data_IF_972103813383
#
_entry.id   IF_972103813383
#
_cell.length_a   1.000
_cell.length_b   1.000
_cell.length_c   1.000
_cell.angle_alpha   90.00
_cell.angle_beta   90.00
_cell.angle_gamma   90.00
#
_symmetry.space_group_name_H-M   'P 1'
#
loop_
_entity.id
_entity.type
_entity.pdbx_description
1 polymer ?
#
# COMPACT_ATOMS: atom_id res chain seq x y z
N UNK A 1 2.45 20.90 3.30
CA UNK A 1 3.27 21.80 3.67
C UNK A 1 4.06 22.20 2.23
N UNK A 2 4.48 23.23 2.15
CA UNK A 2 4.89 23.59 0.55
C UNK A 2 6.27 23.32 1.04
N UNK A 3 7.43 22.29 0.82
CA UNK A 3 8.57 21.83 0.56
C UNK A 3 9.30 22.05 -0.56
N UNK A 4 10.59 23.08 -0.50
CA UNK A 4 11.16 23.46 -2.01
C UNK A 4 12.68 22.88 -1.78
N UNK A 5 12.65 22.28 -2.72
CA UNK A 5 13.54 20.87 -2.70
C UNK A 5 15.14 21.87 -3.33
N UNK A 6 16.01 21.84 -3.49
CA UNK A 6 17.67 22.42 -4.00
C UNK A 6 18.73 21.90 -4.21
N UNK A 7 19.17 21.24 -5.62
CA UNK A 7 20.39 20.79 -5.55
C UNK A 7 21.50 22.05 -5.05
N UNK A 8 22.24 21.56 -4.39
CA UNK A 8 23.44 22.49 -4.04
C UNK A 8 25.11 21.90 -4.66
N UNK A 9 25.96 22.21 -5.44
CA UNK A 9 27.00 22.29 -5.74
C UNK A 9 27.69 23.22 -5.44
N UNK A 10 29.00 22.70 -4.55
CA UNK A 10 30.11 23.52 -3.61
C UNK A 10 31.29 22.53 -3.84
N UNK A 11 32.10 24.00 -4.61
CA UNK A 11 33.52 23.38 -4.22
C UNK A 11 35.11 23.59 -3.26
N UNK A 12 33.94 24.37 -2.32
CA UNK A 12 34.69 24.96 -1.12
C UNK A 12 34.89 26.06 -0.77
N UNK A 13 34.90 27.07 -2.73
CA UNK A 13 35.26 28.29 -2.71
C UNK A 13 33.60 29.14 -2.79
N UNK A 14 33.14 28.48 -3.80
CA UNK A 14 31.58 28.79 -4.43
C UNK A 14 30.67 27.83 -4.56
N UNK A 15 29.30 28.46 -3.48
CA UNK A 15 28.11 26.89 -3.98
C UNK A 15 27.31 27.26 -4.63
N UNK A 16 26.62 27.06 -5.42
CA UNK A 16 25.74 26.84 -6.60
C UNK A 16 24.27 26.38 -5.93
N UNK A 17 23.33 27.06 -5.99
CA UNK A 17 21.56 26.13 -5.48
C UNK A 17 20.77 26.39 -6.85
N UNK A 18 20.58 25.33 -7.08
CA UNK A 18 19.51 25.15 -8.37
C UNK A 18 18.23 24.57 -8.08
N UNK A 19 17.10 25.74 -8.06
CA UNK A 19 16.31 24.52 -7.44
C UNK A 19 15.40 23.35 -8.02
N UNK A 20 14.95 21.92 -7.11
CA UNK A 20 15.05 21.05 -7.69
C UNK A 20 13.57 21.00 -8.01
N UNK A 21 13.07 20.80 -9.20
CA UNK A 21 11.14 20.52 -9.68
C UNK A 21 10.95 18.96 -8.72
N UNK A 22 9.58 19.21 -8.78
CA UNK A 22 9.10 17.88 -8.40
C UNK A 22 9.33 16.55 -8.86
N UNK A 23 9.44 16.26 -10.39
CA UNK A 23 9.90 15.65 -11.24
C UNK A 23 11.47 15.11 -11.51
N UNK A 24 11.84 15.77 -11.21
CA UNK A 24 13.66 15.96 -10.81
C UNK A 24 13.58 15.30 -9.01
N UNK A 25 13.02 16.12 -8.48
CA UNK A 25 12.91 15.08 -7.45
C UNK A 25 12.37 14.02 -6.89
N UNK A 26 11.31 13.47 -7.65
CA UNK A 26 11.13 12.01 -7.72
C UNK A 26 12.00 11.07 -8.25
N UNK A 27 12.59 11.53 -9.27
CA UNK A 27 13.83 11.05 -9.70
C UNK A 27 15.16 10.59 -8.94
N UNK A 28 15.07 11.36 -8.05
CA UNK A 28 16.44 11.56 -7.19
C UNK A 28 16.08 10.63 -6.27
N UNK A 29 14.68 10.43 -6.08
CA UNK A 29 14.45 10.11 -4.55
C UNK A 29 14.63 8.11 -5.26
N UNK A 30 14.14 7.53 -6.31
CA UNK A 30 14.19 6.68 -6.86
C UNK A 30 15.39 5.87 -6.81
N UNK A 31 16.29 7.35 -6.76
CA UNK A 31 18.35 6.73 -7.06
C UNK A 31 18.35 6.46 -5.50
N UNK A 32 18.26 7.59 -4.51
CA UNK A 32 18.42 7.40 -3.04
C UNK A 32 18.74 5.85 -2.09
N UNK A 33 19.49 5.42 -1.84
CA UNK A 33 19.49 4.25 -1.07
C UNK A 33 18.48 4.68 -0.14
N UNK A 34 17.88 2.99 -0.61
CA UNK A 34 16.64 2.87 0.55
C UNK A 34 17.08 1.95 1.95
N UNK A 35 17.75 2.85 2.73
CA UNK A 35 18.53 2.54 3.92
C UNK A 35 18.15 3.28 5.09
N UNK A 36 18.22 3.17 6.55
CA UNK A 36 18.07 3.54 7.20
C UNK A 36 18.67 4.96 7.99
N UNK A 37 19.71 5.02 7.03
CA UNK A 37 20.40 6.34 7.22
C UNK A 37 19.72 7.43 6.24
N UNK A 38 18.98 7.29 5.12
CA UNK A 38 18.21 8.16 4.66
C UNK A 38 16.58 8.51 5.04
N UNK A 39 16.10 7.49 5.94
CA UNK A 39 14.85 7.55 7.04
C UNK A 39 14.25 8.77 7.06
N UNK A 40 14.98 9.77 7.96
CA UNK A 40 14.73 10.85 7.75
C UNK A 40 14.29 12.09 6.56
N UNK A 41 15.23 11.90 5.30
CA UNK A 41 14.92 12.47 3.94
C UNK A 41 13.22 11.81 3.94
N UNK A 42 13.09 10.66 4.05
CA UNK A 42 11.97 10.25 3.27
C UNK A 42 11.27 10.40 4.58
N UNK A 43 10.93 10.61 5.79
CA UNK A 43 9.94 10.88 6.66
C UNK A 43 9.38 12.36 5.94
N UNK A 44 10.43 13.62 6.02
CA UNK A 44 10.28 14.78 5.83
C UNK A 44 9.50 15.08 4.01
N UNK A 45 10.30 14.33 3.39
CA UNK A 45 9.35 14.01 1.93
C UNK A 45 8.03 13.86 1.78
N UNK A 46 7.90 12.75 3.00
CA UNK A 46 6.47 12.31 2.66
C UNK A 46 5.21 13.04 3.25
N UNK A 47 5.85 14.56 3.68
CA UNK A 47 4.69 15.66 3.61
C UNK A 47 5.00 16.72 2.51
N UNK A 48 5.56 16.11 1.26
CA UNK A 48 5.55 16.82 0.32
C UNK A 48 3.94 17.51 -0.38
N UNK A 49 3.57 18.50 -1.46
CA UNK A 49 2.52 18.31 -1.34
C UNK A 49 2.11 17.80 -2.98
N UNK A 50 3.37 17.95 -3.54
CA UNK A 50 3.18 16.64 -5.00
C UNK A 50 2.80 15.31 -4.98
N UNK A 51 1.84 14.70 -4.98
CA UNK A 51 1.84 12.95 -4.88
C UNK A 51 3.07 12.48 -5.23
N UNK A 52 3.24 12.78 -6.82
CA UNK A 52 4.37 11.69 -7.44
C UNK A 52 5.65 11.53 -5.86
N UNK A 53 6.14 12.53 -5.43
CA UNK A 53 7.04 12.87 -4.49
C UNK A 53 6.68 11.83 -3.37
N UNK A 54 5.58 11.83 -2.79
CA UNK A 54 4.93 10.73 -1.76
C UNK A 54 4.85 9.60 -2.25
N UNK A 55 4.66 9.24 -3.29
CA UNK A 55 4.27 7.66 -4.22
C UNK A 55 5.94 7.26 -4.35
N UNK A 56 6.76 8.25 -4.72
CA UNK A 56 8.03 7.74 -4.75
C UNK A 56 8.72 7.22 -3.17
N UNK A 57 8.39 8.33 -1.98
CA UNK A 57 8.80 7.67 -0.70
C UNK A 57 8.23 6.49 -0.52
N UNK A 58 6.61 6.09 -0.78
CA UNK A 58 5.92 4.87 -0.09
C UNK A 58 6.40 3.85 -0.60
N UNK A 59 7.07 3.72 -1.93
CA UNK A 59 7.99 3.14 -2.15
C UNK A 59 9.44 2.20 -1.76
N UNK A 60 9.82 2.87 -0.40
CA UNK A 60 10.85 2.74 0.32
C UNK A 60 10.42 1.81 1.42
N UNK A 61 11.51 0.84 1.67
CA UNK A 61 10.96 -0.20 2.62
C UNK A 61 11.44 0.06 4.15
N UNK A 62 12.26 1.09 4.44
CA UNK A 62 13.18 1.33 4.97
C UNK A 62 12.41 2.71 6.08
N UNK A 63 11.33 2.83 5.98
CA UNK A 63 10.14 4.12 6.38
C UNK A 63 10.16 3.78 7.98
N UNK A 64 10.33 5.05 8.64
CA UNK A 64 9.91 5.22 10.04
C UNK A 64 8.11 4.53 10.46
N UNK A 65 7.69 4.30 11.36
CA UNK A 65 6.34 4.08 11.59
C UNK A 65 5.67 4.99 11.45
N UNK A 66 5.62 6.00 12.33
CA UNK A 66 5.14 7.37 11.95
C UNK A 66 4.74 7.83 10.43
N UNK A 67 6.18 7.64 9.43
CA UNK A 67 6.09 7.45 8.20
C UNK A 67 5.16 7.07 7.28
N UNK A 68 5.23 5.65 7.80
CA UNK A 68 4.07 4.74 7.57
C UNK A 68 2.84 5.00 7.85
N UNK A 69 2.32 5.79 8.83
CA UNK A 69 0.81 5.79 9.19
C UNK A 69 0.38 7.03 8.42
N UNK A 70 1.21 7.74 8.03
CA UNK A 70 0.73 9.13 7.09
C UNK A 70 0.55 8.63 5.86
N UNK A 71 1.55 7.83 5.57
CA UNK A 71 1.61 7.00 3.85
C UNK A 71 0.10 6.01 3.60
N UNK A 72 -0.35 5.70 4.72
CA UNK A 72 -1.45 5.01 4.85
C UNK A 72 -2.71 5.88 4.70
N UNK A 73 -3.07 7.06 5.71
CA UNK A 73 -3.52 8.29 5.54
C UNK A 73 -3.38 8.90 4.40
N UNK A 74 -2.39 8.90 3.48
CA UNK A 74 -2.84 9.75 2.30
C UNK A 74 -3.84 9.56 1.64
N UNK A 75 -4.64 11.24 1.03
CA UNK A 75 -5.51 11.15 0.10
C UNK A 75 -5.53 10.75 -1.37
N UNK A 76 -4.14 10.33 -1.66
CA UNK A 76 -4.07 9.65 -3.03
C UNK A 76 -3.61 8.36 -3.08
N UNK A 77 -5.08 7.49 -3.66
CA UNK A 77 -4.62 6.48 -3.45
C UNK A 77 -3.51 5.15 -3.91
N UNK A 78 -2.88 6.10 -5.37
CA UNK A 78 -1.88 6.05 -5.70
C UNK A 78 -0.38 5.81 -4.92
N UNK A 79 -0.61 6.55 -4.08
CA UNK A 79 1.08 6.68 -2.56
C UNK A 79 0.64 5.52 -1.97
N UNK A 80 -0.69 5.28 -1.48
CA UNK A 80 -1.01 4.33 -0.21
C UNK A 80 -0.78 2.59 -1.29
N UNK A 81 -1.18 2.79 -2.65
CA UNK A 81 -0.83 1.70 -3.30
C UNK A 81 0.81 1.28 -3.27
N UNK A 82 1.44 2.01 -3.76
CA UNK A 82 3.16 2.06 -3.90
C UNK A 82 3.54 1.96 -2.11
N UNK A 83 3.28 1.86 -1.16
CA UNK A 83 3.22 1.41 -0.23
C UNK A 83 3.30 0.03 0.18
N UNK A 84 2.11 -0.27 -0.44
CA UNK A 84 1.35 -2.11 -0.42
C UNK A 84 2.32 -2.80 -1.13
N UNK A 85 3.21 -2.15 -2.31
CA UNK A 85 3.82 -2.91 -2.85
C UNK A 85 4.83 -3.44 -2.57
N UNK A 86 5.61 -3.00 -1.42
CA UNK A 86 6.59 -3.49 -0.62
C UNK A 86 6.27 -4.59 0.29
N UNK A 87 7.17 -5.67 1.03
CA UNK A 87 6.86 -6.72 1.78
C UNK A 87 6.79 -6.35 3.14
N UNK A 88 7.72 -5.59 3.45
CA UNK A 88 8.05 -5.08 4.71
C UNK A 88 6.89 -4.02 5.11
N UNK A 89 6.17 -3.18 4.08
CA UNK A 89 5.29 -2.18 4.61
C UNK A 89 3.98 -2.90 5.10
N UNK A 90 3.49 -3.68 4.30
CA UNK A 90 2.76 -4.91 4.46
C UNK A 90 2.64 -5.90 5.69
N UNK A 91 3.80 -6.17 6.45
CA UNK A 91 4.20 -7.03 7.22
C UNK A 91 3.91 -5.83 8.78
N UNK A 92 4.59 -4.07 8.54
CA UNK A 92 4.07 -3.33 9.27
C UNK A 92 2.84 -2.79 9.89
N UNK A 93 1.77 -3.56 8.85
CA UNK A 93 0.69 -2.90 8.86
C UNK A 93 -0.22 -3.84 10.29
N UNK A 94 -1.35 -3.14 11.36
CA UNK A 94 -1.60 -4.05 11.69
C UNK A 94 -3.19 -3.99 11.24
N UNK A 95 -4.09 -5.31 12.12
CA UNK A 95 -5.48 -5.65 11.26
C UNK A 95 -6.31 -4.40 10.96
N UNK A 96 -6.17 -3.31 12.20
CA UNK A 96 -7.20 -2.18 12.09
C UNK A 96 -6.81 -1.07 10.85
N UNK A 97 -5.37 -1.31 10.10
CA UNK A 97 -5.02 -0.64 9.43
C UNK A 97 -5.63 -0.84 7.99
N UNK A 98 -5.09 -2.55 7.84
CA UNK A 98 -5.74 -3.06 6.87
C UNK A 98 -7.42 -2.90 6.98
N UNK A 99 -8.14 -3.17 7.47
CA UNK A 99 -9.32 -2.65 7.84
C UNK A 99 -9.74 -1.57 7.11
N UNK A 100 -8.97 -0.24 7.88
CA UNK A 100 -9.45 0.72 6.78
C UNK A 100 -8.85 1.61 5.92
N UNK A 101 -7.86 0.63 5.02
CA UNK A 101 -7.33 0.53 4.08
C UNK A 101 -8.68 0.13 2.75
N UNK A 102 -9.03 -1.30 3.36
CA UNK A 102 -9.85 -2.00 2.62
C UNK A 102 -11.32 -1.18 2.60
N UNK A 103 -12.18 -0.41 3.73
CA UNK A 103 -13.36 0.37 3.79
C UNK A 103 -12.54 1.76 2.68
N UNK A 104 -11.88 2.10 2.28
CA UNK A 104 -11.59 3.68 1.75
C UNK A 104 -11.56 3.29 0.37
N UNK A 105 -11.35 2.26 -0.31
CA UNK A 105 -10.88 1.91 -1.57
C UNK A 105 -10.85 0.33 -2.02
N UNK A 106 -12.26 0.30 -3.04
CA UNK A 106 -12.09 -1.06 -3.18
C UNK A 106 -11.06 -1.80 -4.16
N UNK A 107 -10.11 -0.82 -4.87
CA UNK A 107 -9.18 -1.77 -5.51
C UNK A 107 -8.15 -2.22 -4.54
N UNK A 108 -7.67 -1.00 -3.14
CA UNK A 108 -6.69 -1.87 -2.24
C UNK A 108 -7.22 -2.73 -1.65
N UNK A 109 -8.82 -2.88 -1.54
CA UNK A 109 -9.16 -3.87 -1.14
C UNK A 109 -8.94 -5.30 -1.76
N UNK A 110 -9.50 -5.10 -3.05
CA UNK A 110 -9.18 -6.33 -3.99
C UNK A 110 -7.62 -6.99 -4.01
N UNK A 111 -6.69 -6.22 -4.00
CA UNK A 111 -4.85 -6.57 -3.80
C UNK A 111 -5.05 -6.86 -2.67
N UNK A 112 -5.46 -6.27 -1.41
CA UNK A 112 -5.15 -7.49 0.17
C UNK A 112 -5.96 -8.58 -0.33
N UNK A 113 -7.48 -8.69 -0.59
CA UNK A 113 -7.83 -10.20 -0.93
C UNK A 113 -7.31 -11.28 -1.60
N UNK A 114 -6.97 -10.46 -2.72
CA UNK A 114 -6.08 -11.55 -3.55
C UNK A 114 -5.06 -11.83 -2.96
N UNK A 115 -4.17 -11.25 -1.51
CA UNK A 115 -2.89 -11.39 -1.34
C UNK A 115 -2.97 -11.35 0.69
N UNK A 116 -3.86 -11.54 0.53
CA UNK A 116 -4.20 -11.99 2.00
C UNK A 116 -2.97 -12.48 3.00
N UNK A 117 -3.23 -13.39 2.82
CA UNK A 117 -1.85 -13.99 3.69
C UNK A 117 -0.66 -13.01 3.99
N UNK A 118 -0.28 -12.17 3.24
CA UNK A 118 0.86 -11.08 3.57
C UNK A 118 0.60 -9.91 4.14
N UNK A 119 -0.20 -10.11 4.74
CA UNK A 119 -1.08 -9.12 5.48
C UNK A 119 -1.93 -8.91 6.93
N UNK A 120 -1.80 -8.43 8.28
CA UNK A 120 -2.59 -8.67 9.18
C UNK A 120 -3.97 -8.81 8.84
N UNK A 121 -4.74 -10.03 8.64
CA UNK A 121 -5.46 -9.59 8.22
C UNK A 121 -6.61 -10.39 9.76
N UNK A 122 -7.35 -10.11 10.63
CA UNK A 122 -8.29 -10.92 11.50
C UNK A 122 -9.73 -11.24 10.89
N UNK A 123 -10.48 -11.55 11.72
CA UNK A 123 -11.45 -12.41 11.57
C UNK A 123 -12.96 -10.82 10.85
N UNK A 124 -12.37 -9.88 11.36
CA UNK A 124 -13.15 -8.41 11.07
C UNK A 124 -12.63 -8.01 9.69
N UNK A 125 -11.61 -8.20 9.17
CA UNK A 125 -10.93 -7.88 8.15
C UNK A 125 -11.56 -8.98 6.77
N UNK A 126 -11.40 -10.36 7.56
CA UNK A 126 -12.13 -11.69 6.47
C UNK A 126 -13.92 -11.28 6.47
N UNK A 127 -14.11 -10.55 7.26
CA UNK A 127 -16.21 -10.60 7.14
C UNK A 127 -16.68 -9.39 6.39
N UNK A 128 -15.10 -8.23 6.41
CA UNK A 128 -15.45 -7.37 5.25
C UNK A 128 -15.18 -7.08 3.95
N UNK A 129 -13.98 -8.73 3.70
CA UNK A 129 -13.22 -8.87 2.30
C UNK A 129 -14.93 -9.89 1.79
N UNK A 130 -15.13 -10.37 2.67
CA UNK A 130 -16.49 -11.71 2.31
C UNK A 130 -17.53 -11.27 1.96
N UNK A 131 -17.69 -10.46 2.22
CA UNK A 131 -19.15 -9.73 2.46
C UNK A 131 -19.02 -8.17 1.61
N UNK A 132 -17.75 -7.84 0.32
CA UNK A 132 -17.65 -6.82 0.20
C UNK A 132 -18.23 -5.97 -0.37
N UNK A 133 -19.41 -4.88 -1.18
CA UNK A 133 -20.00 -4.82 -2.16
C UNK A 133 -19.34 -4.59 -3.44
N UNK A 134 -18.20 -4.31 -3.62
CA UNK A 134 -18.01 -5.00 -4.91
C UNK A 134 -17.11 -6.29 -4.81
N UNK A 135 -18.26 -6.81 -6.17
CA UNK A 135 -17.93 -8.33 -6.82
C UNK A 135 -16.31 -8.86 -7.10
N UNK A 136 -15.17 -7.35 -7.37
CA UNK A 136 -14.15 -8.32 -7.99
C UNK A 136 -12.81 -8.36 -6.44
N UNK A 137 -13.31 -7.62 -5.35
CA UNK A 137 -13.16 -7.97 -4.14
C UNK A 137 -13.08 -9.38 -3.51
N UNK A 138 -14.49 -9.53 -3.45
CA UNK A 138 -15.11 -10.95 -3.38
C UNK A 138 -14.79 -11.68 -4.14
N UNK A 139 -14.70 -11.69 -5.28
CA UNK A 139 -14.03 -12.88 -6.38
C UNK A 139 -12.59 -12.80 -6.42
N UNK A 140 -11.60 -12.35 -5.62
CA UNK A 140 -10.05 -12.09 -5.59
C UNK A 140 -9.60 -12.37 -4.09
N UNK A 141 -11.10 -12.65 -3.63
CA UNK A 141 -10.72 -13.87 -2.59
C UNK A 141 -11.26 -15.06 -2.29
N UNK A 142 -11.82 -15.19 -3.22
CA UNK A 142 -12.44 -16.57 -3.41
C UNK A 142 -11.38 -17.32 -4.26
N UNK A 143 -10.81 -16.72 -5.01
CA UNK A 143 -9.18 -16.80 -5.99
C UNK A 143 -8.03 -17.75 -5.53
N UNK A 144 -8.69 -16.62 -4.12
CA UNK A 144 -6.68 -17.24 -3.30
C UNK A 144 -6.76 -18.33 -2.59
N UNK A 145 -5.59 -19.60 -3.47
CA UNK A 145 -5.41 -20.29 -2.64
C UNK A 145 -4.90 -20.65 -1.56
N UNK A 146 -4.42 -19.45 -0.99
CA UNK A 146 -3.84 -19.22 0.27
C UNK A 146 -4.73 -18.53 1.19
N UNK A 147 -5.81 -18.47 1.53
CA UNK A 147 -6.51 -17.70 2.02
C UNK A 147 -7.45 -18.87 2.95
N UNK A 148 -7.90 -18.16 4.02
CA UNK A 148 -8.32 -19.20 5.07
C UNK A 148 -9.77 -20.01 4.35
N UNK A 149 -9.28 -21.68 4.90
CA UNK A 149 -10.43 -22.50 4.51
C UNK A 149 -12.11 -22.25 4.62
N UNK A 150 -12.07 -21.89 6.01
CA UNK A 150 -13.52 -21.33 6.47
C UNK A 150 -14.20 -20.21 5.60
N UNK A 151 -13.25 -19.24 5.60
CA UNK A 151 -13.84 -17.95 4.85
C UNK A 151 -14.52 -18.51 2.94
N UNK A 152 -13.50 -19.38 2.60
CA UNK A 152 -13.52 -19.87 1.31
C UNK A 152 -14.92 -20.93 1.30
N UNK A 153 -15.19 -21.97 2.50
CA UNK A 153 -16.24 -22.44 2.76
C UNK A 153 -17.43 -21.93 2.81
N UNK A 154 -17.68 -20.67 3.47
CA UNK A 154 -18.25 -20.09 3.70
C UNK A 154 -19.22 -19.19 2.20
N UNK A 155 -17.92 -18.66 1.15
CA UNK A 155 -17.80 -17.71 -0.29
C UNK A 155 -18.48 -18.83 -0.89
N UNK A 156 -18.25 -20.15 -1.18
CA UNK A 156 -18.59 -21.15 -2.09
C UNK A 156 -20.31 -21.86 -1.63
N UNK A 157 -20.71 -21.21 -0.57
CA UNK A 157 -21.89 -21.29 -0.25
C UNK A 157 -23.01 -21.06 -0.72
N UNK A 158 -22.28 -19.81 -0.42
CA UNK A 158 -23.52 -18.27 -0.08
C UNK A 158 -23.06 -17.20 -0.79
N UNK A 159 -22.01 -16.83 -2.21
CA UNK A 159 -22.25 -15.86 -1.63
C UNK A 159 -23.14 -15.41 -2.91
N UNK A 160 -23.84 -14.33 -3.38
CA UNK A 160 -24.40 -14.35 -4.07
C UNK A 160 -24.18 -13.97 -5.58
N UNK A 161 -23.06 -13.68 -6.13
CA UNK A 161 -22.43 -13.90 -7.12
C UNK A 161 -21.82 -15.50 -7.83
N UNK A 162 -22.44 -16.03 -9.04
CA UNK A 162 -22.33 -17.53 -9.24
C UNK A 162 -20.48 -17.40 -9.82
N UNK A 163 -20.20 -16.68 -10.31
CA UNK A 163 -18.42 -16.59 -10.41
C UNK A 163 -17.75 -17.06 -9.03
N UNK A 164 -17.95 -16.24 -8.28
CA UNK A 164 -17.25 -15.97 -6.71
C UNK A 164 -17.64 -17.31 -6.06
N UNK A 165 -18.95 -17.69 -6.06
CA UNK A 165 -18.76 -19.03 -5.64
C UNK A 165 -18.00 -20.33 -6.29
N UNK A 166 -17.86 -20.28 -7.51
CA UNK A 166 -17.31 -21.32 -8.29
C UNK A 166 -16.00 -21.01 -8.41
N UNK A 167 -15.30 -19.83 -8.35
CA UNK A 167 -14.03 -19.57 -7.82
C UNK A 167 -13.31 -20.25 -6.68
N UNK A 168 -14.71 -19.82 -5.38
CA UNK A 168 -13.69 -20.62 -4.41
C UNK A 168 -14.46 -22.31 -4.53
N UNK A 169 -15.22 -22.83 -4.91
CA UNK A 169 -15.17 -24.33 -5.04
C UNK A 169 -13.95 -25.05 -6.09
N UNK A 170 -13.55 -23.98 -6.98
CA UNK A 170 -11.76 -24.51 -7.69
C UNK A 170 -11.14 -24.51 -6.27
N UNK A 171 -10.71 -23.47 -5.87
CA UNK A 171 -9.82 -23.69 -5.35
C UNK A 171 -9.95 -24.91 -3.97
N UNK A 172 -11.22 -24.71 -3.45
CA UNK A 172 -11.39 -26.26 -2.19
C UNK A 172 -11.19 -27.19 -3.03
N UNK A 173 -11.34 -27.53 -4.25
CA UNK A 173 -11.18 -28.99 -4.49
C UNK A 173 -12.57 -29.49 -4.98
N UNK A 174 -13.87 -28.87 -4.98
CA UNK A 174 -15.26 -29.45 -4.85
C UNK A 174 -15.90 -28.90 -5.37
#
# INVERSE_FOLDING_TARGET
>A
MKIKAQLMLDDGEKSLAIPLPSAALTSLICELPDSPAYADIYDYLSRHSNSDVRKSVASKQFLPRATTSRLIEDPVIGVVAGLLDYAKARKDLCADEVLAICRRDSSLASEIARSCQNFACDDAVFELLETHPDESVRANLAWNARGPVGVLQRMAQGDSDSGVRDNAKLVLGA
#
